data_IF_709883160854
#
_entry.id   IF_709883160854
#
_cell.length_a   1.000
_cell.length_b   1.000
_cell.length_c   1.000
_cell.angle_alpha   90.00
_cell.angle_beta   90.00
_cell.angle_gamma   90.00
#
_symmetry.space_group_name_H-M   'P 1'
#
loop_
_entity.id
_entity.type
_entity.pdbx_description
1 polymer ?
#
# COMPACT_ATOMS: atom_id res chain seq x y z
N UNK A 1 -7.73 -3.22 5.02
CA UNK A 1 -9.00 -2.79 5.46
C UNK A 1 -9.41 -3.74 6.93
N UNK A 2 -9.41 -2.98 8.03
CA UNK A 2 -10.54 -3.82 8.96
C UNK A 2 -11.67 -3.85 8.09
N UNK A 3 -12.15 -5.08 7.75
CA UNK A 3 -13.17 -5.55 7.27
C UNK A 3 -14.27 -5.04 8.63
N UNK A 4 -15.27 -4.73 8.45
CA UNK A 4 -16.35 -4.67 9.42
C UNK A 4 -16.41 -5.64 10.13
N UNK A 5 -16.07 -5.51 11.25
CA UNK A 5 -15.72 -6.47 12.25
C UNK A 5 -16.77 -7.44 12.42
N UNK A 6 -16.69 -8.09 12.02
CA UNK A 6 -17.70 -9.73 12.11
C UNK A 6 -17.50 -9.92 13.74
N UNK A 7 -18.27 -9.46 14.31
CA UNK A 7 -18.65 -10.14 16.08
C UNK A 7 -19.15 -11.95 16.11
N UNK A 8 -19.65 -12.18 15.22
CA UNK A 8 -19.98 -13.36 15.06
C UNK A 8 -18.46 -14.42 15.75
N UNK A 9 -19.08 -15.11 16.89
CA UNK A 9 -17.88 -15.92 17.23
C UNK A 9 -17.92 -17.20 16.32
N UNK A 10 -16.31 -17.49 16.16
CA UNK A 10 -15.99 -18.96 16.14
C UNK A 10 -16.25 -19.48 17.15
N UNK A 11 -17.19 -20.75 16.33
CA UNK A 11 -17.30 -22.24 17.20
C UNK A 11 -17.06 -23.25 16.89
N UNK A 12 -16.57 -23.86 15.52
CA UNK A 12 -15.85 -24.71 15.02
C UNK A 12 -15.25 -24.05 13.91
N UNK A 13 -13.80 -25.37 13.72
CA UNK A 13 -13.29 -25.54 12.81
C UNK A 13 -13.84 -25.01 11.02
N UNK A 14 -14.95 -25.79 10.98
CA UNK A 14 -15.57 -25.47 9.36
C UNK A 14 -15.93 -24.46 9.18
N UNK A 15 -16.58 -23.15 10.11
CA UNK A 15 -16.10 -21.50 10.08
C UNK A 15 -15.31 -21.23 9.11
N UNK A 16 -14.22 -21.76 9.17
CA UNK A 16 -12.79 -20.82 8.89
C UNK A 16 -12.49 -21.57 7.52
N UNK A 17 -12.83 -23.09 7.74
CA UNK A 17 -12.73 -24.15 6.29
C UNK A 17 -14.01 -23.22 4.62
N UNK A 18 -15.31 -22.79 5.61
CA UNK A 18 -16.32 -22.49 4.52
C UNK A 18 -15.99 -20.68 4.38
N UNK A 19 -15.13 -19.90 5.29
CA UNK A 19 -14.82 -18.75 4.74
C UNK A 19 -13.68 -18.85 3.20
N UNK A 20 -12.80 -19.51 3.53
CA UNK A 20 -12.12 -19.75 2.27
C UNK A 20 -12.56 -20.70 1.17
N UNK A 21 -13.83 -21.44 1.13
CA UNK A 21 -14.51 -21.79 0.25
C UNK A 21 -15.92 -20.87 -0.54
N UNK A 22 -16.01 -20.37 0.56
CA UNK A 22 -17.12 -18.88 -0.32
C UNK A 22 -16.08 -18.16 -1.40
N UNK A 23 -14.95 -18.36 -1.00
CA UNK A 23 -14.01 -17.43 -2.26
C UNK A 23 -13.81 -18.45 -3.77
N UNK A 24 -14.42 -19.61 -3.97
CA UNK A 24 -14.73 -20.48 -5.52
C UNK A 24 -15.19 -19.57 -6.37
N UNK A 25 -14.95 -19.46 -7.29
CA UNK A 25 -15.75 -18.94 -8.07
C UNK A 25 -15.84 -19.33 -9.90
N UNK A 26 -16.71 -19.59 -10.44
CA UNK A 26 -17.07 -20.25 -11.86
C UNK A 26 -16.01 -19.70 -12.48
N UNK A 27 -15.42 -19.89 -13.94
CA UNK A 27 -13.75 -19.82 -14.67
C UNK A 27 -15.11 -18.22 -15.56
N UNK A 28 -15.90 -17.89 -16.04
CA UNK A 28 -16.77 -17.00 -16.45
C UNK A 28 -16.57 -15.56 -14.86
N UNK A 29 -16.15 -15.41 -13.85
CA UNK A 29 -16.40 -15.16 -13.02
C UNK A 29 -15.19 -14.71 -12.58
N UNK A 30 -14.22 -15.10 -13.10
CA UNK A 30 -12.48 -14.67 -12.50
C UNK A 30 -12.56 -13.26 -13.12
N UNK A 31 -11.30 -12.91 -12.33
CA UNK A 31 -10.82 -11.06 -12.32
C UNK A 31 -9.40 -11.43 -12.02
N UNK A 32 -8.79 -10.24 -12.30
CA UNK A 32 -7.46 -9.74 -12.49
C UNK A 32 -7.42 -8.89 -11.33
N UNK A 33 -6.94 -8.86 -9.73
CA UNK A 33 -6.16 -7.95 -8.97
C UNK A 33 -5.27 -7.38 -9.73
N UNK A 34 -4.35 -6.73 -9.42
CA UNK A 34 -3.19 -6.28 -9.64
C UNK A 34 -2.73 -4.98 -8.14
N UNK A 35 -1.49 -5.76 -7.55
CA UNK A 35 -1.25 -4.62 -6.30
C UNK A 35 0.67 -4.22 -7.03
N UNK A 36 0.79 -2.88 -6.35
CA UNK A 36 1.81 -2.61 -6.36
C UNK A 36 2.59 -1.86 -5.88
N UNK A 37 4.27 -1.60 -5.18
CA UNK A 37 4.20 -0.95 -4.31
C UNK A 37 5.41 -0.04 -4.52
N UNK A 38 5.84 1.23 -4.15
CA UNK A 38 6.81 2.23 -5.00
C UNK A 38 7.29 2.86 -3.69
N UNK A 39 8.63 3.08 -3.77
CA UNK A 39 9.37 3.80 -3.06
C UNK A 39 8.87 5.60 -3.65
N UNK A 40 8.73 5.93 -2.55
CA UNK A 40 8.82 8.20 -2.22
C UNK A 40 10.07 8.38 -1.75
N UNK A 41 10.50 9.39 -2.66
CA UNK A 41 12.47 10.29 -2.49
C UNK A 41 11.79 11.79 -2.40
N UNK A 42 12.50 12.34 -1.29
CA UNK A 42 12.59 13.94 -1.57
C UNK A 42 13.65 13.74 -3.05
N UNK A 43 13.42 14.74 -3.69
CA UNK A 43 14.30 14.52 -5.75
C UNK A 43 15.87 15.14 -5.44
N UNK A 44 15.61 16.49 -3.99
CA UNK A 44 16.78 17.29 -3.79
C UNK A 44 17.89 16.32 -2.94
N UNK A 45 17.18 15.67 -2.12
CA UNK A 45 18.45 15.33 -1.09
C UNK A 45 18.66 13.35 -1.19
N UNK A 46 17.77 12.91 -2.42
CA UNK A 46 17.18 11.48 -2.73
C UNK A 46 17.17 10.83 -0.87
N UNK A 47 16.61 10.97 -0.09
CA UNK A 47 16.19 10.33 1.20
C UNK A 47 14.59 9.91 1.09
N UNK A 48 14.61 8.98 1.82
CA UNK A 48 13.09 8.62 2.15
C UNK A 48 12.30 9.96 2.83
N UNK A 49 10.94 9.70 2.23
CA UNK A 49 9.76 10.88 2.75
C UNK A 49 9.66 9.97 4.50
N UNK A 50 9.58 10.81 4.54
CA UNK A 50 9.00 10.81 6.06
C UNK A 50 7.45 11.21 6.33
N UNK A 51 6.21 10.82 6.95
CA UNK A 51 5.23 10.78 7.21
C UNK A 51 4.47 12.57 7.16
N UNK A 52 4.75 13.08 8.04
CA UNK A 52 4.34 14.43 8.52
C UNK A 52 5.82 15.59 7.74
N UNK A 53 6.66 15.11 7.02
CA UNK A 53 7.53 16.04 6.05
C UNK A 53 6.32 17.32 5.20
N UNK A 54 6.93 18.45 4.68
CA UNK A 54 5.89 19.44 4.10
C UNK A 54 5.86 18.81 2.96
N UNK A 55 6.69 17.97 2.24
CA UNK A 55 6.18 16.99 0.96
C UNK A 55 6.39 15.41 1.50
N UNK A 56 6.07 15.08 2.29
CA UNK A 56 5.91 13.71 2.99
C UNK A 56 4.74 13.18 2.05
N UNK A 57 4.84 11.53 2.86
CA UNK A 57 3.50 10.91 2.64
C UNK A 57 2.55 11.28 2.62
N UNK A 58 2.12 12.09 3.52
CA UNK A 58 0.65 12.58 4.31
C UNK A 58 0.41 14.00 3.04
N UNK A 59 1.41 14.21 2.68
CA UNK A 59 0.91 15.53 1.60
C UNK A 59 0.85 14.84 0.09
N UNK A 60 1.31 13.73 -0.05
CA UNK A 60 1.33 13.07 -1.39
C UNK A 60 -0.55 12.50 -1.18
N UNK A 61 -0.86 11.76 -0.02
CA UNK A 61 -1.92 11.45 -0.17
C UNK A 61 -3.01 12.44 -0.14
N UNK A 62 -2.88 13.91 0.58
CA UNK A 62 -3.50 14.85 0.44
C UNK A 62 -3.79 15.32 -1.08
N UNK A 63 -2.48 15.61 -1.96
CA UNK A 63 -2.67 15.36 -3.77
C UNK A 63 -3.58 14.69 -4.08
N UNK A 64 -3.48 13.26 -3.83
CA UNK A 64 -3.87 12.85 -4.92
C UNK A 64 -5.93 12.71 -4.74
N UNK A 65 -6.38 13.11 -3.54
CA UNK A 65 -7.42 13.47 -3.72
C UNK A 65 -7.68 14.67 -4.37
N UNK A 66 -7.39 15.55 -4.76
CA UNK A 66 -7.98 16.15 -6.29
C UNK A 66 -8.58 15.43 -7.49
N UNK A 67 -7.79 14.01 -7.48
CA UNK A 67 -7.99 13.27 -8.80
C UNK A 67 -9.44 12.45 -8.19
N UNK A 68 -9.94 13.09 -6.80
CA UNK A 68 -11.80 12.31 -6.64
C UNK A 68 -11.44 11.00 -5.89
N UNK A 69 -9.86 10.47 -5.03
CA UNK A 69 -9.80 9.74 -4.30
C UNK A 69 -10.16 10.32 -2.95
N UNK A 70 -10.91 9.31 -1.94
CA UNK A 70 -11.40 9.74 -0.57
C UNK A 70 -10.62 8.80 0.30
N UNK A 71 -10.37 10.25 1.26
CA UNK A 71 -9.26 9.44 2.39
C UNK A 71 -9.69 8.14 3.10
N UNK A 72 -8.87 7.68 3.52
CA UNK A 72 -9.13 6.42 4.72
C UNK A 72 -7.80 6.91 5.80
N UNK A 73 -8.88 7.21 7.15
CA UNK A 73 -7.98 7.81 8.27
C UNK A 73 -7.88 6.30 9.50
N UNK A 74 -6.87 6.14 9.95
CA UNK A 74 -6.87 5.97 11.38
C UNK A 74 -6.33 7.04 12.18
N UNK A 75 -7.26 6.66 13.38
CA UNK A 75 -7.14 8.57 14.26
C UNK A 75 -7.11 9.47 12.77
N UNK A 76 -5.87 10.58 13.48
CA UNK A 76 -6.02 11.62 12.63
C UNK A 76 -5.22 11.60 11.86
N UNK A 77 -4.45 10.43 11.63
CA UNK A 77 -3.67 10.21 10.57
C UNK A 77 -4.60 9.42 9.09
N UNK A 78 -4.52 10.42 7.65
CA UNK A 78 -5.03 9.51 6.30
C UNK A 78 -3.94 8.73 6.09
N UNK A 79 -4.16 7.31 6.29
CA UNK A 79 -3.33 6.36 6.03
C UNK A 79 -3.17 5.48 4.43
N UNK A 80 -3.74 6.12 3.79
CA UNK A 80 -4.46 5.56 2.09
C UNK A 80 -6.06 6.08 1.81
N UNK A 81 -6.26 6.06 0.71
CA UNK A 81 -7.40 6.37 -0.13
C UNK A 81 -8.30 5.13 -0.76
N UNK A 82 -9.21 5.45 -1.10
CA UNK A 82 -9.83 4.74 -2.01
C UNK A 82 -10.85 5.48 -3.01
N UNK A 83 -11.11 4.89 -4.42
CA UNK A 83 -11.62 5.33 -5.72
C UNK A 83 -12.20 4.63 -6.37
N UNK A 84 -13.16 4.25 -6.79
CA UNK A 84 -14.07 3.22 -8.12
C UNK A 84 -13.29 1.88 -7.64
N UNK A 85 -13.51 1.18 -6.75
CA UNK A 85 -12.69 -0.19 -6.02
C UNK A 85 -11.41 -0.41 -5.94
N UNK A 86 -10.55 0.50 -6.11
CA UNK A 86 -9.14 0.81 -5.95
C UNK A 86 -9.10 1.29 -4.29
N UNK A 87 -7.38 0.92 -4.20
CA UNK A 87 -7.35 2.01 -2.97
C UNK A 87 -5.70 2.02 -3.16
N UNK A 88 -5.86 2.94 -2.46
CA UNK A 88 -3.83 3.34 -2.09
C UNK A 88 -3.88 3.21 -0.39
N UNK A 89 -2.69 2.83 -0.54
CA UNK A 89 -2.49 2.65 1.02
C UNK A 89 -0.83 1.81 0.81
N UNK A 90 -0.65 2.54 2.47
CA UNK A 90 0.46 2.64 2.93
C UNK A 90 1.35 1.38 3.78
N UNK A 91 2.56 1.00 2.95
CA UNK A 91 3.41 -0.56 4.04
C UNK A 91 4.17 0.78 4.88
N UNK A 92 4.92 0.09 5.43
CA UNK A 92 5.51 0.26 7.14
C UNK A 92 6.70 1.35 6.54
N UNK A 93 7.56 1.50 5.46
CA UNK A 93 8.19 2.37 5.32
C UNK A 93 7.89 3.34 4.13
N UNK A 94 6.75 3.71 4.32
CA UNK A 94 5.91 4.52 3.76
C UNK A 94 6.01 4.20 1.91
N UNK A 95 6.09 3.18 1.51
CA UNK A 95 5.94 2.75 0.61
C UNK A 95 4.93 3.13 -0.33
N UNK A 96 4.35 3.64 -1.39
CA UNK A 96 2.87 3.94 -2.17
C UNK A 96 2.68 2.96 -2.52
N UNK A 97 1.61 2.09 -2.25
CA UNK A 97 1.14 1.22 -2.52
C UNK A 97 -0.26 1.40 -3.53
N UNK A 98 -0.59 0.73 -4.89
CA UNK A 98 -1.48 0.90 -5.19
C UNK A 98 -2.09 -0.77 -5.19
N UNK A 99 -3.72 -1.04 -4.75
CA UNK A 99 -4.37 -2.28 -4.61
C UNK A 99 -5.28 -1.49 -5.85
N UNK A 100 -5.27 -2.58 -7.26
CA UNK A 100 -6.54 -2.02 -8.51
C UNK A 100 -7.64 -2.62 -8.00
N UNK A 101 -8.95 -2.62 -8.76
CA UNK A 101 -9.74 -3.29 -9.16
C UNK A 101 -10.05 -4.51 -9.36
N UNK A 102 -10.67 -5.24 -9.22
CA UNK A 102 -10.93 -6.60 -9.85
C UNK A 102 -11.36 -6.93 -11.40
N UNK A 103 -10.37 -6.87 -12.10
CA UNK A 103 -10.77 -6.64 -13.69
C UNK A 103 -10.88 -7.85 -14.62
N UNK A 104 -11.15 -7.61 -15.74
CA UNK A 104 -11.67 -8.38 -16.54
C UNK A 104 -10.57 -8.81 -17.55
N UNK A 105 -9.55 -8.37 -17.80
CA UNK A 105 -8.41 -8.45 -18.70
C UNK A 105 -7.23 -7.35 -18.16
N UNK A 106 -6.12 -7.86 -18.80
CA UNK A 106 -4.62 -7.13 -18.54
C UNK A 106 -4.67 -5.80 -19.29
N UNK A 107 -5.67 -5.24 -20.58
CA UNK A 107 -5.85 -4.32 -20.72
C UNK A 107 -6.80 -3.21 -19.74
N UNK A 108 -7.28 -3.72 -19.36
CA UNK A 108 -7.92 -3.01 -18.37
C UNK A 108 -6.90 -2.26 -16.75
N UNK A 109 -6.42 -3.52 -16.60
CA UNK A 109 -5.32 -3.88 -15.38
C UNK A 109 -4.29 -2.50 -16.00
N UNK A 110 -3.75 -2.70 -17.19
CA UNK A 110 -2.67 -1.47 -17.74
C UNK A 110 -3.40 0.31 -17.84
N UNK A 111 -4.63 0.04 -18.28
CA UNK A 111 -4.91 1.31 -18.15
C UNK A 111 -5.18 2.23 -16.86
N UNK A 112 -5.75 0.95 -16.00
CA UNK A 112 -5.58 1.59 -14.31
C UNK A 112 -4.53 1.94 -14.10
N UNK A 113 -3.17 0.98 -13.86
CA UNK A 113 -2.01 0.72 -13.38
C UNK A 113 -1.66 2.64 -13.97
N UNK A 114 -1.91 2.89 -15.34
CA UNK A 114 -0.74 3.93 -16.03
C UNK A 114 -1.92 5.39 -15.59
N UNK A 115 -2.85 5.28 -15.25
CA UNK A 115 -3.73 6.05 -14.86
C UNK A 115 -2.84 6.91 -13.11
N UNK A 116 -3.22 5.83 -12.30
CA UNK A 116 -2.16 6.13 -11.00
C UNK A 116 -1.06 6.49 -10.93
N UNK A 117 -0.15 5.86 -12.09
CA UNK A 117 1.42 6.62 -12.55
C UNK A 117 0.99 7.86 -12.86
N UNK A 118 0.07 8.36 -13.67
CA UNK A 118 0.16 9.59 -14.00
C UNK A 118 -0.32 10.66 -13.36
N UNK A 119 -1.05 10.68 -12.02
CA UNK A 119 -1.63 11.42 -11.09
C UNK A 119 -0.33 11.55 -10.66
N UNK A 120 0.59 10.42 -10.19
CA UNK A 120 1.70 10.09 -9.16
C UNK A 120 2.51 10.85 -9.89
N UNK A 121 2.94 10.96 -11.17
CA UNK A 121 3.94 12.07 -11.85
C UNK A 121 3.76 13.01 -11.58
N UNK A 122 2.53 13.76 -11.67
CA UNK A 122 1.49 14.67 -12.10
C UNK A 122 2.29 15.41 -10.62
N UNK A 123 1.94 15.29 -9.36
CA UNK A 123 2.02 15.39 -8.31
C UNK A 123 3.59 14.92 -7.65
N UNK A 124 4.18 14.64 -8.35
CA UNK A 124 5.49 14.05 -7.45
C UNK A 124 6.71 15.65 -8.24
N UNK A 125 6.10 16.03 -9.43
CA UNK A 125 6.96 17.17 -10.67
C UNK A 125 6.85 18.71 -9.86
N UNK A 126 5.46 18.98 -9.33
CA UNK A 126 4.73 20.11 -8.17
C UNK A 126 5.58 19.77 -6.98
N UNK A 127 5.73 18.99 -6.13
CA UNK A 127 6.54 18.96 -4.85
C UNK A 127 7.68 18.64 -4.71
N UNK A 128 8.10 18.47 -5.86
CA UNK A 128 10.04 17.83 -6.14
C UNK A 128 10.37 16.54 -5.47
N UNK A 129 9.30 15.36 -5.57
CA UNK A 129 9.61 14.31 -4.79
C UNK A 129 10.11 12.81 -6.29
N UNK A 130 10.53 11.98 -5.88
CA UNK A 130 10.67 10.89 -6.83
C UNK A 130 10.39 9.57 -6.53
N UNK A 131 8.86 9.44 -7.18
CA UNK A 131 8.62 7.72 -7.58
C UNK A 131 9.69 6.86 -7.82
N UNK A 132 9.78 5.72 -7.03
CA UNK A 132 10.78 4.90 -8.42
C UNK A 132 10.57 3.07 -7.79
N UNK A 133 9.99 2.28 -8.83
CA UNK A 133 10.01 0.90 -8.80
C UNK A 133 11.08 0.27 -9.08
N UNK A 134 11.40 -0.33 -7.83
CA UNK A 134 12.33 -1.24 -7.79
C UNK A 134 12.15 -2.40 -6.22
N UNK A 135 12.15 -3.22 -6.42
CA UNK A 135 12.32 -4.71 -5.26
C UNK A 135 13.09 -4.34 -4.17
N UNK A 136 14.11 -3.46 -4.12
CA UNK A 136 14.31 -3.39 -2.81
C UNK A 136 15.30 -1.47 -3.04
N UNK A 137 15.74 -1.21 -1.47
CA UNK A 137 15.54 0.03 -1.37
C UNK A 137 17.66 0.28 -1.46
N UNK A 138 17.94 0.52 -2.70
CA UNK A 138 19.43 0.37 -2.78
C UNK A 138 20.43 1.03 -2.25
N UNK A 139 20.01 1.97 -1.28
CA UNK A 139 20.70 2.81 -0.68
C UNK A 139 20.89 2.85 1.18
N UNK A 140 19.55 2.89 1.63
CA UNK A 140 19.14 3.30 2.85
C UNK A 140 19.34 2.19 4.06
N UNK A 141 19.79 2.50 5.06
CA UNK A 141 19.89 1.75 6.00
C UNK A 141 18.48 1.86 6.32
N UNK A 142 18.08 0.93 7.78
CA UNK A 142 16.85 0.32 8.26
C UNK A 142 16.60 1.64 9.14
N UNK A 143 17.52 2.14 9.39
CA UNK A 143 17.77 3.40 10.47
C UNK A 143 17.17 4.56 10.10
N UNK A 144 17.37 4.52 8.83
CA UNK A 144 17.29 5.84 7.45
C UNK A 144 15.91 6.06 6.80
N UNK A 145 15.07 4.60 7.31
CA UNK A 145 13.81 5.04 6.92
C UNK A 145 12.69 5.01 7.87
N UNK A 146 12.13 6.16 7.64
CA UNK A 146 10.68 6.56 8.59
C UNK A 146 9.83 5.39 8.81
N UNK A 147 9.30 5.50 9.73
CA UNK A 147 7.59 4.38 9.75
C UNK A 147 6.60 5.63 9.67
N UNK A 148 5.58 4.62 9.20
CA UNK A 148 4.42 4.96 8.87
C UNK A 148 3.76 5.08 10.37
N UNK A 149 2.30 5.66 10.78
CA UNK A 149 1.92 5.70 11.47
C UNK A 149 0.67 4.94 11.64
N UNK A 150 0.86 3.43 11.55
CA UNK A 150 -0.19 2.39 11.96
C UNK A 150 0.30 1.51 13.15
N UNK A 151 -1.00 1.63 13.42
CA UNK A 151 -0.64 0.41 15.15
C UNK A 151 -0.31 -0.91 15.14
N UNK A 152 -0.50 -1.22 13.95
CA UNK A 152 -0.52 -2.98 13.21
C UNK A 152 1.10 -2.86 13.03
N UNK A 153 1.86 -1.82 12.63
CA UNK A 153 3.40 -2.08 12.35
C UNK A 153 4.05 -1.39 13.79
N UNK A 154 3.40 -1.17 14.75
CA UNK A 154 4.37 -1.28 16.30
C UNK A 154 4.52 -2.68 16.42
N UNK A 155 3.25 -3.13 16.62
CA UNK A 155 3.57 -4.97 16.88
C UNK A 155 4.43 -5.42 16.04
N UNK A 156 4.38 -5.54 14.55
CA UNK A 156 4.82 -6.49 14.19
C UNK A 156 6.36 -5.85 13.88
N UNK A 157 6.65 -4.47 14.40
CA UNK A 157 8.45 -3.69 14.36
C UNK A 157 9.30 -4.14 15.44
N UNK A 158 8.13 -4.45 16.86
CA UNK A 158 8.30 -5.58 18.15
C UNK A 158 8.82 -7.05 18.18
N UNK A 159 7.82 -7.28 16.87
CA UNK A 159 7.78 -8.85 16.55
C UNK A 159 8.75 -9.55 15.68
N UNK A 160 9.00 -8.81 14.66
CA UNK A 160 9.88 -9.33 13.48
C UNK A 160 11.39 -9.92 14.00
N UNK A 161 11.71 -9.40 15.09
CA UNK A 161 13.28 -9.81 15.28
C UNK A 161 13.77 -10.96 16.04
N UNK A 162 12.07 -11.48 16.68
CA UNK A 162 11.87 -12.53 17.78
C UNK A 162 11.89 -13.31 16.89
N UNK A 163 11.85 -13.41 15.53
CA UNK A 163 11.38 -14.43 14.50
C UNK A 163 12.19 -14.87 13.01
N UNK A 164 13.19 -13.84 13.36
CA UNK A 164 14.77 -13.59 12.17
C UNK A 164 15.17 -12.27 11.78
N UNK A 165 15.83 -12.38 11.19
CA UNK A 165 16.95 -11.30 10.62
C UNK A 165 16.32 -10.50 9.95
N UNK A 166 15.37 -10.78 9.08
CA UNK A 166 15.45 -9.93 7.76
C UNK A 166 13.89 -9.46 8.09
N UNK A 167 13.30 -9.56 8.46
CA UNK A 167 11.67 -9.02 8.89
C UNK A 167 11.64 -7.86 8.60
N UNK A 168 12.22 -6.81 9.35
CA UNK A 168 12.58 -5.81 9.58
C UNK A 168 12.88 -5.06 8.34
N UNK A 169 13.88 -5.69 7.18
CA UNK A 169 14.26 -4.81 5.70
C UNK A 169 12.89 -5.22 4.74
N UNK A 170 11.94 -6.57 5.43
CA UNK A 170 11.01 -6.85 4.10
C UNK A 170 9.70 -5.37 4.11
N UNK A 171 9.86 -5.27 5.51
CA UNK A 171 9.25 -4.30 6.17
C UNK A 171 9.22 -2.78 5.50
N UNK A 172 10.38 -2.33 5.90
CA UNK A 172 11.18 -1.16 5.37
C UNK A 172 11.72 -0.69 4.08
N UNK A 173 11.85 -1.61 3.14
CA UNK A 173 13.44 -1.72 2.30
C UNK A 173 12.75 -2.41 1.16
N UNK A 174 11.43 -3.18 0.85
CA UNK A 174 11.27 -3.80 -0.15
C UNK A 174 9.80 -3.56 -1.06
N UNK A 175 9.78 -3.60 -2.27
CA UNK A 175 8.54 -3.26 -2.89
C UNK A 175 8.17 -4.78 -3.54
N UNK A 176 6.78 -4.84 -4.05
CA UNK A 176 6.35 -5.73 -5.21
C UNK A 176 5.50 -5.12 -5.92
N UNK A 177 5.12 -6.29 -7.24
CA UNK A 177 4.35 -6.47 -7.76
C UNK A 177 3.47 -7.80 -7.41
N UNK A 178 2.35 -7.86 -7.72
CA UNK A 178 1.25 -9.08 -7.57
C UNK A 178 0.17 -9.17 -7.76
N UNK A 179 -0.20 -10.51 -8.57
CA UNK A 179 -1.47 -10.39 -8.88
C UNK A 179 -2.54 -11.40 -8.04
N UNK A 180 -3.20 -11.31 -7.76
CA UNK A 180 -4.67 -11.55 -7.25
C UNK A 180 -5.53 -12.36 -8.17
#
# INVERSE_FOLDING_TARGET
MPSAQNTTPLTEKAQLIERLESGCKPKDEWLIGTEHEKFCYDAATCKPLSYDAPNGIRAILEELQRFGWEPMNEGDNVIGLSKDGQHVSLEPGGQLELSGAPLKNLHETCRETNAHLDQCKEISEEMGITILGLGFRPRETREDVPWMPKGRYKIMREYMPKVGTMGLDMMLRTCTIQAN
#
